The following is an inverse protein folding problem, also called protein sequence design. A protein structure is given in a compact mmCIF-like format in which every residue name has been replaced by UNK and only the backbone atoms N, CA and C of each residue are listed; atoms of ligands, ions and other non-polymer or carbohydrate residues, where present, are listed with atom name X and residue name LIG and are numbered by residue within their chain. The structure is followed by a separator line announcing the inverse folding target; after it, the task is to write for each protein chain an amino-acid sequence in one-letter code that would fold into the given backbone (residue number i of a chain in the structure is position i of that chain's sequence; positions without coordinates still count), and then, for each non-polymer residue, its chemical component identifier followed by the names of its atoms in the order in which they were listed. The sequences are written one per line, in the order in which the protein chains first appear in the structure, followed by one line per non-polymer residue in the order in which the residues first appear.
data_IF_288838295435
#
_entry.id   IF_288838295435
#
_cell.length_a   1.000
_cell.length_b   1.000
_cell.length_c   1.000
_cell.angle_alpha   90.00
_cell.angle_beta   90.00
_cell.angle_gamma   90.00
#
_symmetry.space_group_name_H-M   'P 1'
#
loop_
_entity.id
_entity.type
_entity.pdbx_description
1 polymer ?
#
# COMPACT_ATOMS: atom_id res chain seq x y z
N UNK A 1 27.90 23.33 18.52
CA UNK A 1 26.78 22.30 18.56
C UNK A 1 27.09 21.11 16.83
N UNK A 2 27.67 21.52 16.04
CA UNK A 2 27.72 21.23 14.96
C UNK A 2 28.73 19.46 15.00
N UNK A 3 29.62 20.41 16.03
CA UNK A 3 30.98 18.99 16.20
C UNK A 3 30.59 17.75 16.85
N UNK A 4 29.12 17.88 17.94
CA UNK A 4 29.10 16.62 18.32
C UNK A 4 28.00 15.47 17.45
N UNK A 5 27.19 16.09 16.77
CA UNK A 5 26.90 15.43 15.84
C UNK A 5 27.44 14.43 14.64
N UNK A 6 28.90 14.94 14.33
CA UNK A 6 29.50 14.24 13.65
C UNK A 6 30.70 12.95 14.34
N UNK A 7 30.76 13.07 15.84
CA UNK A 7 31.06 12.51 16.82
C UNK A 7 30.23 11.16 17.06
N UNK A 8 29.03 11.38 17.46
CA UNK A 8 27.84 10.41 17.60
C UNK A 8 27.73 9.82 16.11
N UNK A 9 27.35 10.31 15.24
CA UNK A 9 27.31 9.52 13.92
C UNK A 9 28.29 8.61 13.24
N UNK A 10 29.49 8.88 13.84
CA UNK A 10 30.58 7.95 13.63
C UNK A 10 30.89 7.34 14.76
N UNK A 11 30.43 7.15 15.59
CA UNK A 11 30.44 5.85 16.90
C UNK A 11 29.50 5.06 16.72
N UNK A 12 28.03 5.41 16.59
CA UNK A 12 26.91 4.82 16.06
C UNK A 12 26.99 4.08 14.68
N UNK A 13 27.76 4.68 13.82
CA UNK A 13 28.44 3.82 12.66
C UNK A 13 29.24 2.42 13.05
N UNK A 14 30.35 2.72 13.36
CA UNK A 14 31.10 1.81 14.05
C UNK A 14 30.63 0.61 14.44
N UNK A 15 29.68 1.14 15.63
CA UNK A 15 28.78 -0.05 17.01
C UNK A 15 27.59 -0.62 15.72
N UNK A 16 26.78 0.04 15.18
CA UNK A 16 25.96 -0.48 14.14
C UNK A 16 26.69 -1.80 12.95
N UNK A 17 27.49 -1.45 12.57
CA UNK A 17 28.00 -2.02 11.37
C UNK A 17 28.66 -3.07 12.01
N UNK A 18 29.40 -2.90 12.63
CA UNK A 18 30.46 -4.47 13.38
C UNK A 18 29.69 -5.15 14.20
N UNK A 19 28.69 -4.79 14.94
CA UNK A 19 28.41 -5.04 16.74
C UNK A 19 27.00 -6.13 16.68
N UNK A 20 26.15 -4.96 15.61
CA UNK A 20 24.75 -5.49 15.60
C UNK A 20 24.67 -5.96 14.12
N UNK A 21 25.27 -5.79 12.76
CA UNK A 21 24.82 -6.33 11.47
C UNK A 21 25.91 -7.75 11.26
N UNK A 22 26.84 -7.54 12.22
CA UNK A 22 28.37 -8.75 11.71
C UNK A 22 27.05 -10.38 12.02
N UNK A 23 26.07 -10.55 12.58
CA UNK A 23 25.51 -11.62 12.99
C UNK A 23 23.90 -11.72 12.25
N UNK A 24 23.44 -10.24 11.39
CA UNK A 24 22.56 -10.52 11.15
C UNK A 24 22.16 -11.49 10.07
N UNK A 25 20.76 -12.14 9.62
CA UNK A 25 19.72 -12.12 10.28
C UNK A 25 20.26 -12.86 11.81
N UNK A 26 19.26 -12.76 12.92
CA UNK A 26 19.74 -13.59 14.22
C UNK A 26 18.55 -14.72 14.11
N UNK A 27 19.28 -16.23 14.44
CA UNK A 27 18.48 -16.85 15.00
C UNK A 27 18.33 -17.23 16.29
N UNK A 28 17.36 -17.60 16.86
CA UNK A 28 17.11 -18.21 18.26
C UNK A 28 17.82 -19.53 18.40
N UNK A 29 18.40 -19.58 19.15
CA UNK A 29 19.33 -21.37 19.11
C UNK A 29 18.61 -21.92 20.30
N UNK A 30 17.24 -22.57 20.09
CA UNK A 30 16.78 -23.12 21.44
C UNK A 30 17.58 -23.91 21.93
N UNK A 31 18.33 -24.29 23.37
CA UNK A 31 18.87 -24.61 24.29
C UNK A 31 17.94 -25.95 24.64
N UNK A 32 17.38 -26.35 23.76
CA UNK A 32 17.23 -28.05 23.89
C UNK A 32 18.26 -28.70 25.22
N UNK A 33 17.83 -28.78 26.17
CA UNK A 33 19.16 -29.51 27.24
C UNK A 33 19.40 -30.65 26.90
N UNK A 34 20.13 -30.75 25.57
CA UNK A 34 20.99 -31.94 25.64
C UNK A 34 22.22 -31.88 25.67
N UNK A 35 22.89 -31.62 26.96
CA UNK A 35 24.47 -32.00 27.05
C UNK A 35 25.13 -33.36 26.07
N UNK A 36 25.20 -32.96 24.53
CA UNK A 36 26.37 -33.86 23.91
C UNK A 36 27.12 -33.02 23.77
N UNK A 37 28.35 -32.95 24.45
CA UNK A 37 30.21 -32.65 23.55
C UNK A 37 30.37 -33.14 22.59
N UNK A 38 30.48 -32.51 20.70
CA UNK A 38 31.45 -32.93 20.09
C UNK A 38 32.16 -31.75 19.71
N UNK A 39 33.21 -32.01 19.30
CA UNK A 39 34.44 -30.94 18.76
C UNK A 39 34.36 -31.21 17.57
N UNK A 40 34.84 -29.70 16.85
CA UNK A 40 35.10 -29.10 15.56
C UNK A 40 34.33 -30.22 14.46
N UNK A 41 33.75 -28.96 13.59
CA UNK A 41 33.42 -29.11 12.04
C UNK A 41 32.81 -27.81 11.78
N UNK A 42 33.27 -27.19 10.82
CA UNK A 42 32.78 -26.42 9.79
C UNK A 42 31.78 -25.59 9.56
N UNK A 43 31.94 -24.22 9.09
CA UNK A 43 31.20 -23.05 8.54
C UNK A 43 30.37 -23.48 7.86
N UNK A 44 29.44 -22.76 7.55
CA UNK A 44 28.03 -22.45 6.71
C UNK A 44 27.48 -23.87 6.47
N UNK A 45 26.59 -24.09 7.64
CA UNK A 45 25.13 -24.87 7.29
C UNK A 45 24.22 -23.63 6.97
N UNK A 46 23.30 -23.57 5.90
CA UNK A 46 22.36 -22.58 5.41
C UNK A 46 20.88 -23.28 6.91
N UNK A 47 20.42 -22.15 7.36
CA UNK A 47 19.38 -22.99 8.04
C UNK A 47 17.75 -22.76 7.46
N UNK A 48 17.78 -23.67 6.90
CA UNK A 48 16.59 -23.71 6.21
C UNK A 48 15.27 -24.02 7.30
N UNK A 49 15.10 -22.90 8.36
CA UNK A 49 13.84 -22.87 8.62
C UNK A 49 14.56 -21.10 9.77
N UNK A 50 15.24 -19.93 9.20
CA UNK A 50 15.22 -18.81 9.81
C UNK A 50 13.76 -18.16 10.29
N UNK A 51 12.94 -18.63 10.52
CA UNK A 51 11.74 -18.18 11.29
C UNK A 51 11.67 -19.28 12.79
N UNK A 52 12.52 -19.37 13.57
CA UNK A 52 12.23 -20.28 14.89
C UNK A 52 12.33 -18.71 15.94
N UNK A 53 10.71 -18.24 16.42
CA UNK A 53 10.41 -17.73 17.52
C UNK A 53 9.63 -15.97 16.74
N UNK A 54 8.38 -16.03 17.00
CA UNK A 54 7.88 -14.79 16.71
C UNK A 54 8.46 -13.65 17.63
N UNK A 55 9.33 -13.75 18.46
CA UNK A 55 10.33 -12.72 18.95
C UNK A 55 11.73 -12.56 18.51
N UNK A 56 12.21 -13.15 18.20
CA UNK A 56 13.35 -13.75 17.04
C UNK A 56 12.87 -12.42 15.54
N UNK A 57 11.76 -13.02 15.41
CA UNK A 57 11.64 -12.33 14.25
C UNK A 57 11.37 -10.61 14.05
N UNK A 58 10.43 -10.18 15.79
CA UNK A 58 10.16 -9.07 15.92
C UNK A 58 11.95 -8.29 16.09
N UNK A 59 12.51 -8.92 16.73
CA UNK A 59 14.25 -7.99 16.96
C UNK A 59 14.70 -8.01 15.57
N UNK A 60 14.27 -9.25 14.87
CA UNK A 60 15.75 -8.37 13.50
C UNK A 60 14.70 -7.22 12.48
N UNK A 61 13.47 -7.09 12.60
CA UNK A 61 12.82 -6.42 11.93
C UNK A 61 12.74 -4.92 12.74
N UNK A 62 13.43 -4.64 14.38
CA UNK A 62 13.57 -3.86 14.68
C UNK A 62 15.20 -3.34 14.14
N UNK A 63 16.07 -4.26 14.03
CA UNK A 63 17.24 -3.94 13.77
C UNK A 63 17.66 -3.50 12.20
N UNK A 64 16.60 -4.22 11.41
CA UNK A 64 16.21 -3.41 10.18
C UNK A 64 16.25 -2.50 9.99
N UNK A 65 14.69 -1.77 10.71
CA UNK A 65 14.17 -0.79 10.74
C UNK A 65 15.45 0.65 11.18
N UNK A 66 15.84 -0.16 12.18
CA UNK A 66 16.66 1.21 12.90
C UNK A 66 17.87 1.28 11.74
N UNK A 67 19.04 0.18 11.27
CA UNK A 67 19.99 -0.06 10.25
C UNK A 67 19.21 1.02 8.90
N UNK A 68 18.09 0.96 8.65
CA UNK A 68 17.19 1.63 7.12
C UNK A 68 17.28 3.10 8.18
N UNK A 69 17.16 3.28 8.73
CA UNK A 69 16.69 4.70 9.70
C UNK A 69 17.99 5.35 9.88
N UNK A 70 19.19 4.75 9.98
CA UNK A 70 20.52 5.58 10.56
C UNK A 70 21.43 5.20 9.46
N UNK A 71 21.61 4.59 9.23
CA UNK A 71 22.41 4.35 7.47
C UNK A 71 22.86 5.13 6.76
N UNK A 72 23.66 5.75 6.37
CA UNK A 72 24.09 7.27 5.51
C UNK A 72 25.19 6.56 4.31
N UNK A 73 25.80 5.68 4.96
CA UNK A 73 26.98 5.21 3.72
C UNK A 73 26.67 3.50 4.30
N UNK A 74 25.67 2.58 3.68
CA UNK A 74 25.21 0.98 4.09
C UNK A 74 26.45 0.96 3.30
N UNK A 75 27.05 -0.39 3.78
CA UNK A 75 27.79 -1.29 3.98
C UNK A 75 27.34 -2.25 2.37
N UNK A 76 27.50 -2.76 1.41
CA UNK A 76 27.16 -3.63 0.65
C UNK A 76 26.14 -4.87 0.91
N UNK A 77 27.49 -5.82 1.68
CA UNK A 77 26.93 -6.70 2.37
C UNK A 77 25.77 -6.61 2.99
N UNK A 78 25.66 -5.75 3.94
CA UNK A 78 24.65 -5.52 5.09
C UNK A 78 23.77 -5.40 4.30
N UNK A 79 23.38 -4.34 3.75
CA UNK A 79 22.27 -3.93 2.71
C UNK A 79 21.61 -5.12 1.78
N UNK A 80 22.29 -6.00 1.53
CA UNK A 80 22.15 -7.08 0.84
C UNK A 80 21.83 -7.83 1.74
N UNK A 81 21.81 -8.40 3.05
CA UNK A 81 21.50 -9.12 4.02
C UNK A 81 20.19 -8.51 4.70
N UNK A 82 20.18 -7.20 4.76
CA UNK A 82 18.85 -6.95 4.84
C UNK A 82 17.42 -7.13 4.19
N UNK A 83 18.16 -6.38 2.85
CA UNK A 83 17.29 -6.77 1.45
C UNK A 83 16.33 -8.32 1.48
N UNK A 84 17.39 -9.15 1.71
CA UNK A 84 17.07 -10.31 1.86
C UNK A 84 16.29 -11.12 2.34
N UNK A 85 16.56 -10.48 3.95
CA UNK A 85 15.50 -10.92 5.04
C UNK A 85 14.05 -9.86 4.97
N UNK A 86 14.07 -8.68 4.02
CA UNK A 86 12.53 -8.30 4.38
C UNK A 86 12.14 -8.93 2.99
N UNK A 87 12.92 -9.06 2.10
CA UNK A 87 12.08 -9.92 0.88
C UNK A 87 11.19 -11.43 1.31
N UNK A 88 12.43 -11.73 2.24
CA UNK A 88 11.87 -13.25 2.78
C UNK A 88 10.33 -13.20 3.51
N UNK A 89 10.58 -11.78 4.28
CA UNK A 89 9.45 -11.73 5.27
C UNK A 89 8.15 -11.47 4.68
N UNK A 90 8.52 -10.04 3.10
CA UNK A 90 7.12 -10.26 2.83
C UNK A 90 6.65 -11.70 2.33
N UNK A 91 7.17 -12.32 1.78
CA UNK A 91 6.26 -13.12 0.77
C UNK A 91 6.11 -14.47 2.25
N UNK A 92 6.49 -14.52 2.63
CA UNK A 92 6.13 -15.25 3.99
C UNK A 92 4.96 -14.90 4.90
N UNK A 93 4.48 -13.04 5.08
CA UNK A 93 4.10 -12.56 5.76
C UNK A 93 2.87 -13.02 5.80
N UNK A 94 2.11 -13.76 7.05
CA UNK A 94 0.90 -13.90 7.00
C UNK A 94 0.11 -13.07 7.78
N UNK A 95 -1.00 -13.22 8.13
CA UNK A 95 -2.31 -12.53 8.84
C UNK A 95 -2.68 -12.99 10.27
N UNK A 96 -2.04 -14.53 10.59
CA UNK A 96 -1.76 -14.53 11.83
C UNK A 96 -0.42 -14.46 12.61
N UNK A 97 0.48 -13.77 12.15
CA UNK A 97 1.59 -12.73 12.95
C UNK A 97 1.03 -11.90 13.84
N UNK A 98 2.01 -12.48 14.88
CA UNK A 98 1.42 -10.94 15.86
C UNK A 98 1.42 -10.00 15.71
N UNK A 99 0.24 -8.92 16.35
CA UNK A 99 -0.09 -7.38 15.71
C UNK A 99 1.93 -7.08 15.82
N UNK A 100 2.06 -7.09 16.52
CA UNK A 100 3.65 -6.76 17.08
C UNK A 100 4.57 -7.02 15.88
N UNK A 101 4.93 -7.73 15.60
CA UNK A 101 5.77 -8.22 14.29
C UNK A 101 5.44 -7.36 13.06
N UNK A 102 3.92 -7.97 12.97
CA UNK A 102 3.19 -7.33 11.29
C UNK A 102 3.73 -5.41 11.56
N UNK A 103 2.62 -4.76 12.85
CA UNK A 103 3.48 -3.23 13.24
C UNK A 103 5.34 -2.87 13.10
N UNK A 104 6.09 -3.63 12.87
CA UNK A 104 7.52 -3.35 12.98
C UNK A 104 7.85 -3.72 11.85
N UNK A 105 7.31 -4.73 10.70
CA UNK A 105 7.45 -4.74 9.65
C UNK A 105 6.54 -3.79 8.77
N UNK A 106 5.61 -3.24 9.12
CA UNK A 106 5.23 -2.46 8.15
C UNK A 106 6.12 -1.29 8.41
N UNK A 107 7.23 -0.49 9.39
CA UNK A 107 7.86 0.34 9.82
C UNK A 107 9.20 0.12 8.64
N UNK A 108 9.34 -1.04 8.70
CA UNK A 108 10.60 -1.44 7.68
C UNK A 108 10.49 -0.70 6.44
N UNK A 109 8.99 -1.95 5.72
CA UNK A 109 8.15 -0.93 4.35
C UNK A 109 8.61 0.15 4.92
N UNK A 110 7.24 0.80 5.25
CA UNK A 110 7.32 2.05 5.10
C UNK A 110 9.04 3.56 5.24
N UNK A 111 9.86 3.30 5.96
CA UNK A 111 11.28 3.55 5.98
C UNK A 111 11.61 3.13 4.55
N UNK A 112 11.44 2.12 4.52
CA UNK A 112 12.28 1.63 2.44
C UNK A 112 11.63 2.39 1.55
N UNK A 113 10.37 2.20 1.66
CA UNK A 113 9.75 2.22 0.09
C UNK A 113 8.74 4.01 0.11
N UNK A 114 8.99 4.40 1.74
CA UNK A 114 8.43 5.76 1.75
C UNK A 114 9.52 6.40 2.04
N UNK A 115 9.71 7.09 3.72
CA UNK A 115 10.69 7.99 4.16
C UNK A 115 12.13 8.22 3.69
N UNK A 116 12.53 7.20 2.89
CA UNK A 116 14.28 6.74 2.19
C UNK A 116 14.04 6.12 1.40
N UNK A 117 12.97 6.43 0.52
CA UNK A 117 13.22 5.62 -0.88
C UNK A 117 14.36 5.86 -1.99
N UNK A 118 14.26 7.71 -1.77
CA UNK A 118 15.44 8.19 -2.57
C UNK A 118 16.86 7.51 -2.51
N UNK A 119 16.90 7.41 -1.38
CA UNK A 119 18.48 7.06 -0.63
C UNK A 119 18.75 5.41 -1.17
N UNK A 120 17.90 4.77 -0.46
CA UNK A 120 17.90 3.17 -0.57
C UNK A 120 17.44 2.50 -2.09
N UNK A 121 16.99 2.84 -2.70
CA UNK A 121 17.02 2.94 -4.38
C UNK A 121 17.73 3.07 -5.11
N UNK A 122 18.82 3.80 -5.25
CA UNK A 122 20.10 4.11 -5.65
C UNK A 122 21.05 2.70 -5.25
N UNK A 123 20.99 2.19 -4.22
CA UNK A 123 21.87 1.17 -3.20
C UNK A 123 22.06 0.25 -3.71
N UNK A 124 22.87 -0.06 -4.86
CA UNK A 124 22.93 -1.43 -5.64
C UNK A 124 22.57 -3.12 -5.00
N UNK A 125 22.66 -2.62 -3.51
CA UNK A 125 22.65 -4.10 -2.65
C UNK A 125 20.87 -3.95 -2.24
N UNK A 126 20.47 -2.96 -1.89
CA UNK A 126 19.23 -2.84 -1.76
C UNK A 126 18.15 -3.36 -3.05
N UNK A 127 17.36 -4.43 -3.16
CA UNK A 127 16.66 -4.90 -4.02
C UNK A 127 15.10 -3.93 -3.92
N UNK A 128 14.92 -3.02 -3.44
CA UNK A 128 13.65 -1.85 -3.60
C UNK A 128 12.49 -2.44 -4.83
N UNK A 129 13.02 -2.48 -6.05
CA UNK A 129 11.75 -2.60 -7.03
C UNK A 129 11.15 -4.20 -6.75
N UNK A 130 12.18 -5.34 -6.28
CA UNK A 130 11.92 -6.90 -5.79
C UNK A 130 11.21 -6.49 -4.77
N UNK A 131 11.13 -5.93 -3.67
CA UNK A 131 10.32 -5.77 -2.66
C UNK A 131 9.54 -5.19 -2.50
N UNK A 132 9.13 -4.02 -3.40
CA UNK A 132 8.05 -3.69 -3.61
C UNK A 132 7.22 -4.22 -4.83
N UNK A 133 7.99 -5.32 -5.65
CA UNK A 133 6.97 -5.89 -5.87
C UNK A 133 6.36 -7.32 -5.28
N UNK A 134 7.09 -7.89 -4.31
CA UNK A 134 6.54 -8.96 -3.33
C UNK A 134 5.56 -8.12 -2.48
N UNK A 135 5.52 -7.25 -2.02
CA UNK A 135 4.58 -6.58 -1.47
C UNK A 135 3.51 -6.19 -1.96
N UNK A 136 3.98 -5.67 -3.34
CA UNK A 136 2.15 -5.95 -4.12
C UNK A 136 1.69 -6.78 -4.80
N UNK A 137 2.38 -8.35 -4.59
CA UNK A 137 1.95 -9.79 -4.88
C UNK A 137 1.57 -10.04 -3.78
N UNK A 138 2.31 -9.76 -2.70
CA UNK A 138 1.59 -10.19 -1.49
C UNK A 138 0.13 -9.39 -1.35
N UNK A 139 0.02 -8.08 -1.55
CA UNK A 139 -1.30 -8.03 -1.23
C UNK A 139 -2.40 -7.63 -2.49
N UNK A 140 -2.02 -8.51 -3.58
CA UNK A 140 -3.08 -9.37 -4.40
C UNK A 140 -3.61 -10.70 -4.23
N UNK A 141 -2.48 -11.26 -3.83
CA UNK A 141 -2.71 -12.89 -3.74
C UNK A 141 -3.30 -13.51 -2.68
N UNK A 142 -3.27 -12.64 -1.65
CA UNK A 142 -4.05 -13.06 -0.38
C UNK A 142 -5.46 -13.35 -0.41
N UNK A 143 -6.68 -14.21 -0.08
CA UNK A 143 -7.37 -14.23 0.44
C UNK A 143 -8.43 -13.50 1.47
N UNK A 144 -7.34 -13.06 2.44
CA UNK A 144 -7.66 -12.20 3.64
C UNK A 144 -6.83 -10.74 2.92
N UNK A 145 -7.66 -9.59 3.26
CA UNK A 145 -6.37 -8.48 2.98
C UNK A 145 -5.49 -8.28 4.66
N UNK A 146 -4.13 -7.65 4.12
CA UNK A 146 -3.65 -7.79 5.40
C UNK A 146 -3.84 -6.14 5.13
N UNK A 147 -4.71 -5.13 6.18
CA UNK A 147 -5.23 -4.20 6.47
C UNK A 147 -3.59 -3.02 6.18
N UNK A 148 -3.28 -3.74 7.35
CA UNK A 148 -1.59 -2.50 7.08
C UNK A 148 -0.58 -2.34 5.95
N UNK A 149 -0.28 -3.29 4.97
CA UNK A 149 -0.46 -2.97 3.80
C UNK A 149 -1.11 -2.72 2.70
N UNK A 150 -1.88 -2.61 3.03
CA UNK A 150 -3.50 -1.32 1.93
C UNK A 150 -2.95 -0.21 2.74
N UNK A 151 -3.22 -0.33 3.52
CA UNK A 151 -2.98 1.36 4.14
C UNK A 151 -1.65 1.96 4.17
N UNK A 152 -0.40 1.43 4.10
CA UNK A 152 0.79 1.70 3.31
C UNK A 152 0.68 2.02 2.31
N UNK A 153 0.79 0.72 1.17
CA UNK A 153 0.68 1.20 -0.14
C UNK A 153 -0.30 2.15 -0.57
N UNK A 154 -1.13 2.87 -0.36
CA UNK A 154 -2.43 3.75 -0.28
C UNK A 154 -1.41 5.32 0.14
N UNK A 155 -0.65 5.21 1.29
CA UNK A 155 0.23 5.88 1.57
C UNK A 155 0.81 6.52 1.04
N UNK A 156 2.00 5.48 0.24
CA UNK A 156 2.86 5.21 -0.89
C UNK A 156 2.26 6.32 -1.66
N UNK A 157 0.84 5.85 -2.86
CA UNK A 157 0.82 6.11 -3.54
C UNK A 157 -0.15 7.90 -4.04
N UNK A 158 -0.28 7.86 -2.38
CA UNK A 158 -1.10 9.30 -2.02
C UNK A 158 0.11 10.20 -2.01
N UNK A 159 1.44 9.64 -1.14
CA UNK A 159 2.61 10.93 -1.21
C UNK A 159 3.21 11.33 -2.17
N UNK A 160 2.93 12.66 -2.48
CA UNK A 160 3.61 13.91 -3.50
C UNK A 160 4.88 13.62 -4.07
N UNK A 161 5.86 13.04 -3.08
CA UNK A 161 7.39 12.69 -3.01
C UNK A 161 7.80 11.46 -3.20
N UNK A 162 6.73 10.61 -3.89
CA UNK A 162 7.44 9.24 -4.30
C UNK A 162 6.10 9.35 -5.72
N UNK A 163 5.87 10.45 -6.19
CA UNK A 163 5.25 10.42 -7.22
C UNK A 163 5.84 9.21 -8.73
N UNK A 164 6.73 9.24 -8.46
CA UNK A 164 7.72 8.13 -9.64
C UNK A 164 7.42 6.91 -9.29
N UNK A 165 7.17 6.77 -7.68
CA UNK A 165 6.88 5.31 -6.94
C UNK A 165 5.58 4.58 -7.60
N UNK A 166 4.47 6.15 -7.35
CA UNK A 166 3.11 5.78 -7.78
C UNK A 166 2.83 5.15 -9.50
N UNK A 167 3.62 5.78 -10.10
CA UNK A 167 4.05 5.46 -11.38
C UNK A 167 4.67 4.62 -12.21
N UNK A 168 5.32 3.95 -10.97
CA UNK A 168 5.77 2.58 -11.48
C UNK A 168 5.04 1.40 -12.06
N UNK A 169 5.56 1.20 -13.21
CA UNK A 169 4.76 -0.42 -14.01
C UNK A 169 4.10 -1.86 -12.47
N UNK A 170 5.09 -1.94 -11.56
CA UNK A 170 4.75 -2.87 -10.58
C UNK A 170 3.35 -1.74 -10.01
N UNK A 171 3.30 -0.62 -9.55
CA UNK A 171 1.94 0.16 -8.54
C UNK A 171 0.48 -0.31 -9.22
N UNK A 172 0.97 0.28 -10.55
CA UNK A 172 -0.30 0.72 -11.49
C UNK A 172 -1.12 -0.30 -11.56
N UNK A 173 -0.90 -1.79 -12.10
CA UNK A 173 -1.77 -2.85 -11.73
C UNK A 173 -2.60 -2.82 -10.60
N UNK A 174 -1.74 -2.53 -9.31
CA UNK A 174 -2.38 -2.89 -8.29
C UNK A 174 -3.64 -1.60 -7.88
N UNK A 175 -3.33 -0.44 -8.48
CA UNK A 175 -4.13 0.72 -8.58
C UNK A 175 -5.45 1.12 -9.27
N UNK A 176 -5.16 0.07 -10.21
CA UNK A 176 -6.21 -0.39 -11.18
C UNK A 176 -7.38 -1.34 -10.66
N UNK A 177 -6.85 -2.22 -9.65
CA UNK A 177 -7.29 -2.86 -8.90
C UNK A 177 -8.42 -2.39 -7.86
N UNK A 178 -7.84 -1.61 -7.33
CA UNK A 178 -8.59 -0.71 -6.38
C UNK A 178 -9.98 -0.90 -6.30
N UNK A 179 -10.87 -0.22 -7.25
CA UNK A 179 -12.31 0.25 -7.38
C UNK A 179 -13.01 -1.15 -7.57
N UNK A 180 -12.35 -2.49 -7.96
CA UNK A 180 -13.54 -3.91 -7.52
C UNK A 180 -13.57 -4.18 -6.20
N UNK A 181 -12.80 -3.30 -4.93
CA UNK A 181 -12.90 -3.42 -3.66
C UNK A 181 -14.53 -2.55 -3.27
N UNK A 182 -14.38 -1.65 -4.08
CA UNK A 182 -15.97 -0.62 -3.97
C UNK A 182 -17.54 -1.76 -4.28
N UNK A 183 -17.36 -2.78 -5.40
CA UNK A 183 -18.20 -3.45 -5.87
C UNK A 183 -18.66 -5.36 -4.92
N UNK A 184 -17.34 -5.27 -3.80
CA UNK A 184 -17.80 -6.26 -2.49
C UNK A 184 -19.08 -5.97 -2.32
N UNK A 185 -19.99 -7.44 -1.38
CA UNK A 185 -21.41 -6.66 -0.77
C UNK A 185 -20.88 -6.23 0.20
N UNK A 186 -19.39 -6.29 1.23
CA UNK A 186 -19.61 -5.47 2.10
C UNK A 186 -18.25 -5.00 2.25
N UNK A 187 -18.04 -3.37 2.46
CA UNK A 187 -16.82 -2.97 1.90
C UNK A 187 -16.47 -2.11 3.47
N UNK A 188 -15.35 -2.45 3.99
CA UNK A 188 -15.09 -1.18 5.33
C UNK A 188 -15.26 0.03 5.00
N UNK A 189 -15.33 0.91 6.02
CA UNK A 189 -15.46 2.46 5.73
C UNK A 189 -13.98 2.58 5.56
N UNK A 190 -12.77 2.00 6.33
CA UNK A 190 -11.71 2.53 6.05
C UNK A 190 -11.07 2.31 4.74
N UNK A 191 -11.70 1.24 3.33
CA UNK A 191 -11.17 1.02 2.18
C UNK A 191 -11.99 2.63 1.81
N UNK A 192 -13.26 2.84 1.80
CA UNK A 192 -13.79 3.76 1.12
C UNK A 192 -13.15 5.24 1.53
N UNK A 193 -13.12 5.65 2.80
CA UNK A 193 -12.28 6.77 2.75
C UNK A 193 -10.72 6.52 2.44
N UNK A 194 -9.69 5.84 2.38
CA UNK A 194 -8.70 5.44 1.34
C UNK A 194 -8.92 5.83 -0.16
N UNK A 195 -10.32 5.03 -0.33
CA UNK A 195 -9.99 5.27 -1.86
C UNK A 195 -10.63 6.55 -2.31
N UNK A 196 -11.57 7.23 -1.25
CA UNK A 196 -11.89 8.61 -1.99
C UNK A 196 -10.66 9.62 -1.83
N UNK A 197 -9.66 9.26 -0.85
CA UNK A 197 -8.90 10.11 -0.94
C UNK A 197 -7.79 10.04 -2.49
N UNK A 198 -8.09 8.82 -2.62
CA UNK A 198 -7.45 8.57 -4.41
C UNK A 198 -8.34 9.18 -5.53
N UNK A 199 -9.21 9.19 -5.30
CA UNK A 199 -10.21 9.72 -6.23
C UNK A 199 -10.05 11.56 -5.81
N UNK A 200 -9.67 12.05 -4.98
CA UNK A 200 -8.97 13.16 -4.78
C UNK A 200 -7.71 13.92 -5.42
N UNK A 201 -7.08 13.04 -5.41
CA UNK A 201 -5.52 12.61 -5.74
C UNK A 201 -5.51 12.88 -7.43
N UNK A 202 -6.68 12.96 -8.26
CA UNK A 202 -6.76 12.94 -9.59
C UNK A 202 -5.40 11.58 -10.54
N UNK A 203 -5.58 10.55 -9.83
CA UNK A 203 -4.49 9.33 -10.13
C UNK A 203 -5.50 8.83 -11.05
N UNK A 204 -4.90 9.13 -13.10
CA UNK A 204 -5.45 8.80 -14.00
C UNK A 204 -5.55 6.94 -13.96
N UNK A 205 -4.54 6.48 -13.27
CA UNK A 205 -5.20 4.77 -13.64
C UNK A 205 -6.46 4.65 -12.88
N UNK A 206 -6.20 5.07 -11.43
CA UNK A 206 -7.63 4.65 -10.58
C UNK A 206 -8.64 5.04 -10.93
N UNK A 207 -8.76 6.38 -11.33
CA UNK A 207 -9.97 6.52 -12.30
C UNK A 207 -10.23 6.11 -13.52
N UNK A 208 -9.62 6.12 -14.28
CA UNK A 208 -10.20 4.75 -15.43
C UNK A 208 -10.26 3.49 -15.18
N UNK A 209 -9.89 2.93 -14.37
CA UNK A 209 -10.58 1.92 -13.54
C UNK A 209 -11.68 1.94 -13.06
N UNK A 210 -11.78 3.14 -11.95
CA UNK A 210 -13.10 3.63 -11.01
C UNK A 210 -14.37 3.90 -12.36
N UNK A 211 -13.80 4.45 -13.63
CA UNK A 211 -14.83 4.45 -14.61
C UNK A 211 -15.51 3.36 -14.97
N UNK A 212 -14.33 2.30 -15.73
CA UNK A 212 -15.03 0.97 -16.24
C UNK A 212 -15.99 -0.08 -15.71
N UNK A 213 -15.75 0.16 -13.82
CA UNK A 213 -16.50 -0.32 -12.94
C UNK A 213 -17.97 0.23 -12.48
N UNK A 214 -18.01 1.69 -13.29
CA UNK A 214 -19.18 2.25 -12.67
C UNK A 214 -20.14 2.04 -12.57
N UNK A 215 -20.57 0.64 -14.34
CA UNK A 215 -21.92 0.27 -14.61
C UNK A 215 -21.90 -0.98 -13.54
N UNK A 216 -21.10 -1.85 -12.66
CA UNK A 216 -20.87 -2.64 -12.05
C UNK A 216 -20.95 -1.96 -10.58
N UNK A 217 -20.42 -1.27 -10.33
CA UNK A 217 -20.68 -0.03 -9.09
C UNK A 217 -22.55 -0.23 -9.03
N UNK A 218 -23.44 0.69 -9.46
CA UNK A 218 -24.47 1.30 -9.92
C UNK A 218 -25.54 0.32 -10.67
N UNK A 219 -25.56 -0.82 -10.83
CA UNK A 219 -25.79 -1.54 -11.38
C UNK A 219 -27.02 -2.59 -10.31
N UNK A 220 -28.25 -2.61 -10.19
CA UNK A 220 -28.93 -3.75 -9.19
C UNK A 220 -28.49 -5.01 -9.08
N UNK A 221 -28.36 -5.58 -10.48
CA UNK A 221 -27.73 -7.21 -10.68
C UNK A 221 -26.53 -7.40 -10.25
N UNK A 222 -25.33 -6.89 -10.08
CA UNK A 222 -24.19 -6.99 -9.92
C UNK A 222 -23.09 -5.34 -8.95
N UNK A 223 -24.44 -4.80 -8.39
CA UNK A 223 -24.08 -3.74 -8.16
C UNK A 223 -24.54 -3.19 -7.22
N UNK A 224 -23.93 -2.26 -5.76
CA UNK A 224 -23.94 -2.69 -4.93
C UNK A 224 -24.36 -1.37 -3.90
N UNK A 225 -24.58 -0.26 -4.25
CA UNK A 225 -24.59 1.37 -3.92
C UNK A 225 -26.06 1.29 -3.34
N UNK A 226 -26.83 0.86 -3.44
CA UNK A 226 -27.88 0.35 -3.06
C UNK A 226 -28.68 -0.55 -2.01
N UNK A 227 -27.40 -1.39 -1.64
CA UNK A 227 -27.26 -2.65 -0.72
C UNK A 227 -26.46 -2.92 -0.14
N UNK A 228 -25.06 -2.40 -0.60
CA UNK A 228 -24.17 -2.57 0.37
C UNK A 228 -23.97 -2.49 1.77
N UNK A 229 -23.41 -2.89 2.08
CA UNK A 229 -22.76 -2.97 3.92
C UNK A 229 -21.69 -2.19 4.03
N UNK A 230 -21.49 -1.30 4.28
CA UNK A 230 -20.25 -0.31 4.79
C UNK A 230 -20.08 -0.52 6.04
N UNK A 231 -19.15 -1.38 6.36
CA UNK A 231 -18.70 -1.77 8.07
C UNK A 231 -18.25 -0.69 8.51
N UNK A 232 -18.15 -0.55 10.03
CA UNK A 232 -18.17 0.68 10.61
C UNK A 232 -19.22 1.98 10.53
N UNK A 233 -20.45 1.68 10.04
CA UNK A 233 -21.36 2.73 10.09
C UNK A 233 -22.71 1.67 10.50
N UNK A 234 -22.42 1.04 11.65
CA UNK A 234 -23.68 0.26 12.30
C UNK A 234 -24.80 0.76 12.37
N UNK A 235 -24.91 1.77 13.06
CA UNK A 235 -25.88 2.59 13.88
C UNK A 235 -26.28 3.79 12.34
N UNK A 236 -25.45 3.84 11.35
CA UNK A 236 -26.32 4.73 10.24
C UNK A 236 -25.82 4.24 8.60
N UNK A 237 -26.16 2.84 8.48
CA UNK A 237 -25.92 2.17 6.93
C UNK A 237 -26.27 3.64 5.85
N UNK A 238 -27.30 3.99 5.89
CA UNK A 238 -27.21 5.39 4.92
C UNK A 238 -26.17 6.69 4.67
N UNK A 239 -25.64 6.29 5.91
CA UNK A 239 -24.30 7.29 5.95
C UNK A 239 -22.92 6.47 4.90
N UNK A 240 -23.13 4.91 5.29
CA UNK A 240 -21.69 4.59 4.68
C UNK A 240 -22.04 4.25 2.75
N UNK A 241 -23.50 4.17 2.83
CA UNK A 241 -23.37 4.53 0.93
C UNK A 241 -23.60 5.87 0.41
N UNK A 242 -24.07 6.73 1.52
CA UNK A 242 -23.83 8.23 0.82
C UNK A 242 -22.39 8.35 0.72
N UNK A 243 -20.83 7.68 1.69
CA UNK A 243 -19.81 8.41 1.57
C UNK A 243 -19.48 7.30 0.07
N UNK A 244 -20.13 6.05 -0.14
CA UNK A 244 -19.63 5.21 -1.28
C UNK A 244 -20.36 6.42 -2.67
N UNK A 245 -21.47 6.91 -2.30
CA UNK A 245 -22.01 7.21 -3.71
C UNK A 245 -21.39 8.85 -4.38
N UNK A 246 -20.00 9.67 -3.15
CA UNK A 246 -19.06 10.53 -3.38
C UNK A 246 -18.58 9.97 -4.65
N UNK A 247 -17.96 8.57 -4.41
CA UNK A 247 -17.22 8.12 -5.77
C UNK A 247 -17.98 9.02 -7.24
N UNK A 248 -19.08 8.55 -7.28
CA UNK A 248 -19.58 9.27 -8.47
C UNK A 248 -19.46 10.54 -8.72
N UNK A 249 -19.08 12.06 -7.65
CA UNK A 249 -18.82 12.57 -7.96
C UNK A 249 -17.37 12.71 -8.68
N UNK A 250 -16.42 12.06 -8.50
CA UNK A 250 -15.05 12.05 -8.87
C UNK A 250 -15.37 10.90 -10.34
N UNK A 251 -16.45 11.13 -10.91
CA UNK A 251 -16.46 10.24 -12.65
C UNK A 251 -16.81 11.48 -13.05
N UNK A 252 -16.48 12.32 -13.72
CA UNK A 252 -16.88 13.59 -14.57
C UNK A 252 -17.46 13.22 -15.89
N UNK A 253 -17.04 11.85 -16.72
CA UNK A 253 -17.63 11.88 -18.08
C UNK A 253 -18.01 9.87 -17.48
N UNK A 254 -20.09 9.95 -17.08
CA UNK A 254 -20.50 8.39 -17.52
C UNK A 254 -21.06 8.52 -18.41
N UNK A 255 -20.66 7.42 -19.43
CA UNK A 255 -21.32 7.33 -20.28
C UNK A 255 -22.44 7.26 -20.26
N UNK A 256 -23.67 7.40 -22.31
CA UNK A 256 -24.67 7.25 -22.21
C UNK A 256 -25.83 5.95 -21.28
N UNK A 257 -24.83 4.79 -21.45
CA UNK A 257 -25.33 3.50 -21.04
C UNK A 257 -24.96 3.64 -19.71
N UNK A 258 -24.56 4.05 -18.39
CA UNK A 258 -23.99 4.44 -17.37
C UNK A 258 -24.70 5.45 -16.39
N UNK A 259 -25.28 6.22 -17.61
CA UNK A 259 -25.79 7.55 -17.42
C UNK A 259 -27.22 7.21 -17.11
N UNK A 260 -28.15 6.28 -18.14
CA UNK A 260 -29.48 5.39 -18.34
C UNK A 260 -29.32 4.41 -17.15
N UNK A 261 -28.37 3.86 -16.63
CA UNK A 261 -28.38 2.79 -15.47
C UNK A 261 -28.55 3.55 -14.36
N UNK A 262 -28.02 4.77 -13.94
CA UNK A 262 -28.18 5.56 -13.17
C UNK A 262 -29.62 6.15 -12.84
N UNK A 263 -30.44 6.68 -14.00
CA UNK A 263 -31.29 6.98 -13.83
C UNK A 263 -32.62 6.10 -13.29
N UNK A 264 -31.86 5.26 -13.96
CA UNK A 264 -33.32 3.82 -13.75
C UNK A 264 -32.83 3.04 -11.89
N UNK A 265 -32.03 3.21 -11.79
CA UNK A 265 -31.33 3.00 -10.16
C UNK A 265 -32.04 4.12 -9.24
N UNK A 266 -32.01 5.79 -9.49
CA UNK A 266 -32.24 6.52 -9.15
C UNK A 266 -34.05 6.35 -8.78
N UNK A 267 -34.59 5.66 -9.33
CA UNK A 267 -35.80 5.59 -8.69
C UNK A 267 -36.10 4.24 -8.11
N UNK A 268 -35.46 3.60 -7.64
CA UNK A 268 -35.40 2.16 -6.70
C UNK A 268 -34.71 2.71 -5.71
N UNK A 269 -33.65 3.20 -5.57
CA UNK A 269 -33.19 3.43 -4.42
C UNK A 269 -34.04 4.30 -3.16
N UNK A 270 -33.39 4.31 -1.82
CA UNK A 270 -33.54 4.91 -0.53
C UNK A 270 -34.04 6.39 -1.40
N UNK A 271 -34.93 7.30 -1.15
CA UNK A 271 -35.48 8.61 -1.08
C UNK A 271 -34.09 9.44 -1.00
N UNK A 272 -33.54 9.22 0.55
CA UNK A 272 -32.36 10.25 1.01
C UNK A 272 -30.90 9.92 0.10
N UNK A 273 -30.59 8.63 -0.07
CA UNK A 273 -29.69 7.95 -0.80
C UNK A 273 -30.08 9.00 -2.60
N UNK A 274 -31.54 8.58 -3.38
CA UNK A 274 -31.47 9.03 -4.57
C UNK A 274 -31.16 10.79 -4.03
N UNK A 275 -31.83 11.36 -3.83
CA UNK A 275 -31.36 13.06 -3.36
C UNK A 275 -30.31 13.33 -3.37
N UNK A 276 -29.49 12.74 -2.43
CA UNK A 276 -28.02 12.63 -2.31
C UNK A 276 -26.92 12.58 -3.09
N UNK A 277 -27.41 11.49 -4.21
CA UNK A 277 -26.95 11.04 -5.99
C UNK A 277 -27.34 12.23 -6.76
N UNK A 278 -28.25 12.69 -6.69
CA UNK A 278 -28.90 13.62 -7.19
C UNK A 278 -28.01 15.29 -7.26
N UNK A 279 -27.86 15.30 -6.12
CA UNK A 279 -27.32 16.65 -5.47
C UNK A 279 -25.79 16.46 -5.97
N UNK A 280 -25.04 15.84 -5.19
CA UNK A 280 -23.97 15.52 -5.70
C UNK A 280 -23.73 15.62 -7.57
N UNK A 281 -24.35 14.75 -8.11
CA UNK A 281 -24.38 14.75 -9.87
C UNK A 281 -24.67 16.39 -9.86
N UNK A 282 -25.39 17.46 -9.74
CA UNK A 282 -25.81 18.99 -9.82
C UNK A 282 -24.54 19.48 -9.48
N UNK A 283 -23.70 19.17 -8.64
CA UNK A 283 -22.60 20.25 -7.99
C UNK A 283 -21.15 19.61 -8.96
N UNK A 284 -20.96 18.95 -9.87
CA UNK A 284 -20.26 18.17 -10.51
C UNK A 284 -19.70 19.49 -11.53
N UNK A 285 -18.50 20.39 -11.51
CA UNK A 285 -18.34 21.06 -12.13
C UNK A 285 -17.93 20.23 -14.02
N UNK A 286 -18.99 20.80 -14.47
CA UNK A 286 -19.24 20.62 -16.20
C UNK A 286 -17.67 20.97 -16.78
N UNK A 287 -17.18 19.88 -16.93
CA UNK A 287 -16.30 19.93 -17.71
C UNK A 287 -16.27 20.60 -19.10
N UNK A 288 -16.16 22.23 -19.40
CA UNK A 288 -16.48 22.45 -20.71
C UNK A 288 -15.59 21.66 -21.66
N UNK A 289 -15.61 20.83 -22.48
CA UNK A 289 -15.36 20.44 -23.60
C UNK A 289 -15.00 21.80 -24.35
N UNK A 290 -13.81 21.40 -24.20
CA UNK A 290 -12.91 22.41 -25.16
C UNK A 290 -13.74 22.05 -26.56
N UNK A 291 -14.16 22.74 -27.33
CA UNK A 291 -14.98 22.08 -28.57
C UNK A 291 -13.24 21.35 -29.42
N UNK A 292 -13.24 20.82 -30.40
CA UNK A 292 -12.16 20.22 -31.06
C UNK A 292 -11.57 21.04 -32.21
N UNK A 293 -12.53 22.42 -32.02
CA UNK A 293 -12.30 23.25 -33.06
C UNK A 293 -11.46 24.47 -32.04
N UNK A 294 -11.33 24.37 -30.76
CA UNK A 294 -10.37 25.49 -30.14
C UNK A 294 -8.64 24.51 -29.75
N UNK A 295 -8.76 23.46 -29.75
CA UNK A 295 -7.79 22.56 -29.98
C UNK A 295 -7.13 22.88 -31.86
N UNK A 296 -7.82 22.90 -32.73
CA UNK A 296 -7.39 22.64 -33.81
C UNK A 296 -7.48 24.43 -34.13
N UNK A 297 -8.05 25.36 -33.43
CA UNK A 297 -7.38 26.68 -33.86
C UNK A 297 -5.94 27.08 -33.45
N UNK A 298 -5.82 26.55 -32.01
CA UNK A 298 -4.26 26.74 -31.17
C UNK A 298 -3.39 26.06 -32.19
N UNK A 299 -3.24 25.09 -32.72
CA UNK A 299 -3.05 24.10 -33.54
C UNK A 299 -2.23 24.61 -35.27
N UNK A 300 -3.72 25.59 -35.88
CA UNK A 300 -2.89 26.37 -36.81
C UNK A 300 -2.38 28.14 -36.53
N UNK A 301 -2.01 28.23 -35.53
CA UNK A 301 -1.37 29.35 -34.81
C UNK A 301 0.07 28.69 -34.60
N UNK A 302 0.61 27.65 -35.24
CA UNK A 302 1.90 27.01 -34.49
C UNK A 302 2.28 26.56 -35.80
#
# INVERSE_FOLDING_TARGET
MKLWSSGLKVCLKKISTVYIMSGFPYTQVETSNTIKRSKKQDMFQEPSNVMSGSKTSEHNLIICHLYLCISTSPAREVAGNVSEYVKKHVTKWNSGDNNTTSEQFVKVLGCLLGERFMFWSKHKAMAVPSILEAVVSTSLGRKREIPALFHLLIHLVLDIRLKNLARSPVLQPWIASLPDLLCQPVVPSTVVKCLGKLACHNNRTFHMALLDKLPHFISKSQGNLGSVVVSGYEKDPLEGRKNLADFLYWAPELSPSTQKLLDEQLLCWDANLASHVTELLAMRPRVKTRSTQEVQELLSVL
#
